data_IF_845733992002
#
_entry.id   IF_845733992002
#
_cell.length_a   1.000
_cell.length_b   1.000
_cell.length_c   1.000
_cell.angle_alpha   90.00
_cell.angle_beta   90.00
_cell.angle_gamma   90.00
#
_symmetry.space_group_name_H-M   'P 1'
#
loop_
_entity.id
_entity.type
_entity.pdbx_description
1 polymer ?
#
# COMPACT_ATOMS: atom_id res chain seq x y z
N UNK A 1 -5.11 -14.72 -11.29
CA UNK A 1 -4.94 -15.58 -12.41
C UNK A 1 -5.83 -17.11 -11.94
N UNK A 2 -6.71 -17.25 -12.94
CA UNK A 2 -7.60 -18.70 -12.98
C UNK A 2 -6.60 -19.64 -13.41
N UNK A 3 -6.88 -21.01 -12.85
CA UNK A 3 -6.33 -22.46 -13.09
C UNK A 3 -6.78 -22.23 -14.90
N UNK A 4 -7.65 -22.07 -15.26
CA UNK A 4 -7.51 -22.22 -16.86
C UNK A 4 -7.17 -21.59 -17.88
N UNK A 5 -6.63 -20.35 -17.24
CA UNK A 5 -5.52 -19.01 -17.79
C UNK A 5 -4.32 -19.76 -17.33
N UNK A 6 -3.43 -20.42 -16.71
CA UNK A 6 -2.51 -21.02 -16.47
C UNK A 6 -2.15 -22.18 -17.59
N UNK A 7 -3.35 -22.89 -17.70
CA UNK A 7 -3.61 -24.15 -18.28
C UNK A 7 -3.57 -23.92 -19.91
N UNK A 8 -4.44 -22.25 -20.72
CA UNK A 8 -4.03 -21.88 -21.75
C UNK A 8 -2.69 -21.05 -22.34
N UNK A 9 -2.03 -21.26 -20.57
CA UNK A 9 -0.15 -20.42 -21.39
C UNK A 9 0.79 -21.56 -21.05
N UNK A 10 0.28 -23.15 -20.32
CA UNK A 10 0.54 -23.98 -20.97
C UNK A 10 0.78 -24.85 -21.72
N UNK A 11 -0.53 -24.47 -22.59
CA UNK A 11 -1.01 -25.09 -23.79
C UNK A 11 -0.36 -24.02 -25.17
N UNK A 12 0.43 -23.33 -24.74
CA UNK A 12 0.88 -22.21 -25.57
C UNK A 12 2.18 -23.55 -26.45
N UNK A 13 2.42 -23.47 -27.58
CA UNK A 13 3.28 -24.20 -28.32
C UNK A 13 4.73 -23.78 -27.79
N UNK A 14 5.57 -24.56 -27.39
CA UNK A 14 6.76 -24.96 -26.78
C UNK A 14 7.69 -23.61 -27.55
N UNK A 15 7.73 -24.48 -29.06
CA UNK A 15 8.56 -23.63 -29.64
C UNK A 15 8.37 -22.04 -30.29
N UNK A 16 6.99 -22.09 -30.28
CA UNK A 16 6.42 -20.88 -30.69
C UNK A 16 6.90 -19.80 -29.09
N UNK A 17 6.67 -20.40 -27.97
CA UNK A 17 7.41 -19.52 -26.85
C UNK A 17 8.97 -19.41 -26.87
N UNK A 18 9.65 -20.46 -27.52
CA UNK A 18 11.09 -20.35 -27.48
C UNK A 18 11.52 -19.21 -28.86
N UNK A 19 11.03 -19.40 -29.59
CA UNK A 19 11.15 -17.81 -30.71
C UNK A 19 10.89 -16.88 -30.19
N UNK A 20 9.68 -16.52 -29.39
CA UNK A 20 9.52 -15.20 -28.80
C UNK A 20 10.69 -14.88 -27.46
N UNK A 21 11.39 -16.20 -27.30
CA UNK A 21 12.49 -15.65 -25.95
C UNK A 21 13.53 -15.77 -26.66
N UNK A 22 13.79 -15.41 -27.96
CA UNK A 22 14.53 -15.12 -28.84
C UNK A 22 15.67 -16.56 -29.45
N UNK A 23 15.19 -17.90 -29.12
CA UNK A 23 15.75 -19.47 -29.39
C UNK A 23 15.61 -19.43 -30.98
N UNK A 24 16.49 -19.51 -31.64
CA UNK A 24 16.46 -19.88 -33.05
C UNK A 24 16.32 -21.44 -33.19
N UNK A 25 14.76 -22.17 -32.83
CA UNK A 25 14.19 -23.54 -33.10
C UNK A 25 14.84 -23.89 -34.59
N UNK A 26 15.49 -24.86 -35.22
CA UNK A 26 15.36 -25.59 -36.32
C UNK A 26 15.31 -26.96 -36.36
N UNK A 27 14.17 -27.91 -37.20
CA UNK A 27 14.46 -29.29 -36.73
C UNK A 27 13.69 -29.74 -35.15
N UNK A 28 13.32 -28.86 -34.59
CA UNK A 28 13.30 -29.25 -33.00
C UNK A 28 14.35 -29.38 -32.38
N UNK A 29 15.21 -28.35 -32.50
CA UNK A 29 16.38 -28.30 -31.72
C UNK A 29 17.01 -26.85 -32.22
N UNK A 30 17.08 -26.34 -30.59
CA UNK A 30 18.32 -25.14 -30.62
C UNK A 30 19.58 -25.43 -29.90
N UNK A 31 20.26 -24.30 -29.42
CA UNK A 31 21.34 -23.81 -28.46
C UNK A 31 20.75 -23.80 -27.71
N UNK A 32 21.46 -24.45 -26.46
CA UNK A 32 20.92 -24.44 -24.83
C UNK A 32 21.58 -23.03 -24.60
N UNK A 33 20.31 -22.29 -24.05
CA UNK A 33 20.95 -20.90 -23.20
C UNK A 33 21.33 -21.04 -22.16
N UNK A 34 21.11 -22.01 -21.24
CA UNK A 34 21.64 -22.48 -19.88
C UNK A 34 23.17 -22.83 -19.59
N UNK A 35 23.84 -23.05 -20.76
CA UNK A 35 25.17 -23.54 -20.70
C UNK A 35 25.90 -23.03 -21.90
N UNK A 36 27.13 -22.66 -21.87
CA UNK A 36 27.87 -22.32 -23.21
C UNK A 36 27.71 -24.01 -24.44
N UNK A 37 26.94 -23.47 -25.17
CA UNK A 37 26.55 -24.86 -26.25
C UNK A 37 27.21 -24.30 -27.67
N UNK A 38 27.58 -25.16 -28.72
CA UNK A 38 28.27 -25.24 -29.71
C UNK A 38 27.18 -25.78 -30.82
N UNK A 39 26.65 -26.75 -30.00
CA UNK A 39 25.72 -27.84 -31.65
C UNK A 39 24.33 -27.89 -30.85
N UNK A 40 23.38 -27.48 -31.20
CA UNK A 40 21.94 -27.74 -30.83
C UNK A 40 21.40 -29.00 -29.81
N UNK A 41 21.62 -29.18 -28.25
CA UNK A 41 21.43 -29.87 -27.49
C UNK A 41 20.19 -29.85 -27.03
N UNK A 42 19.40 -28.33 -27.10
CA UNK A 42 18.38 -28.46 -26.80
C UNK A 42 16.82 -28.75 -27.17
N UNK A 43 16.39 -29.64 -27.06
CA UNK A 43 15.28 -30.43 -27.72
C UNK A 43 13.87 -29.79 -27.13
N UNK A 44 13.30 -30.12 -28.43
CA UNK A 44 11.75 -29.93 -28.24
C UNK A 44 10.90 -31.07 -28.92
N UNK A 45 9.83 -31.33 -27.77
CA UNK A 45 8.84 -32.70 -27.60
C UNK A 45 7.70 -31.80 -28.19
N UNK A 46 7.39 -31.88 -29.24
CA UNK A 46 6.17 -30.81 -29.45
C UNK A 46 4.51 -31.56 -29.13
N UNK A 47 4.71 -33.01 -29.72
CA UNK A 47 3.55 -33.75 -28.64
C UNK A 47 3.11 -33.84 -27.50
N UNK A 48 4.52 -33.68 -26.64
CA UNK A 48 4.28 -33.36 -25.25
C UNK A 48 4.41 -31.63 -24.54
N UNK A 49 4.77 -31.06 -25.53
CA UNK A 49 4.72 -29.65 -25.41
C UNK A 49 6.13 -29.36 -24.43
N UNK A 50 6.63 -30.08 -24.41
CA UNK A 50 8.19 -29.88 -23.33
C UNK A 50 9.28 -29.58 -24.41
N UNK A 51 10.45 -29.03 -23.36
CA UNK A 51 11.85 -29.06 -24.17
C UNK A 51 12.84 -29.74 -22.66
N UNK A 52 13.98 -30.76 -23.26
CA UNK A 52 14.63 -30.65 -22.49
C UNK A 52 16.43 -30.60 -23.15
N UNK A 53 17.03 -30.50 -22.57
CA UNK A 53 18.41 -30.29 -22.91
C UNK A 53 19.03 -31.87 -22.32
N UNK A 54 20.22 -32.16 -23.80
CA UNK A 54 20.80 -33.65 -23.07
C UNK A 54 22.26 -33.53 -22.47
N UNK A 55 22.48 -32.22 -22.29
CA UNK A 55 23.64 -31.62 -21.73
C UNK A 55 23.73 -31.25 -20.74
N UNK A 56 23.13 -29.78 -20.24
CA UNK A 56 22.97 -30.12 -18.97
C UNK A 56 21.40 -30.44 -17.95
N UNK A 57 20.72 -31.06 -18.81
CA UNK A 57 19.68 -31.45 -18.09
C UNK A 57 18.24 -30.35 -17.81
N UNK A 58 18.64 -29.36 -18.32
CA UNK A 58 17.30 -28.27 -18.45
C UNK A 58 16.24 -28.87 -19.15
N UNK A 59 15.32 -29.02 -18.31
CA UNK A 59 14.10 -29.60 -18.83
C UNK A 59 12.86 -28.76 -18.30
N UNK A 60 11.64 -28.93 -19.08
CA UNK A 60 9.99 -28.25 -18.49
C UNK A 60 9.00 -28.18 -19.24
N UNK A 61 8.07 -27.72 -19.67
CA UNK A 61 7.34 -26.51 -20.21
C UNK A 61 7.29 -25.49 -20.81
N UNK A 62 6.15 -24.71 -21.38
CA UNK A 62 6.39 -23.58 -21.76
C UNK A 62 6.77 -22.38 -20.47
N UNK A 63 5.92 -22.39 -19.82
CA UNK A 63 6.03 -21.70 -18.47
C UNK A 63 7.32 -21.56 -18.07
N UNK A 64 8.45 -23.09 -17.62
CA UNK A 64 9.06 -22.93 -16.76
C UNK A 64 10.49 -22.20 -18.11
N UNK A 65 10.30 -22.71 -19.24
CA UNK A 65 11.23 -22.11 -19.95
C UNK A 65 10.88 -20.56 -20.06
N UNK A 66 9.83 -19.58 -20.00
CA UNK A 66 10.12 -18.56 -20.04
C UNK A 66 10.95 -17.93 -18.40
N UNK A 67 10.66 -18.76 -17.49
CA UNK A 67 10.81 -18.47 -15.99
C UNK A 67 12.38 -18.60 -16.32
N UNK A 68 12.51 -19.40 -16.43
CA UNK A 68 14.17 -19.80 -16.66
C UNK A 68 15.31 -18.85 -17.85
N UNK A 69 14.93 -18.27 -18.77
CA UNK A 69 15.40 -17.29 -19.59
C UNK A 69 15.24 -15.95 -19.09
N UNK A 70 14.10 -15.15 -19.04
CA UNK A 70 13.57 -14.21 -18.50
C UNK A 70 14.40 -14.03 -17.04
N UNK A 71 14.40 -14.76 -15.86
CA UNK A 71 14.75 -14.68 -14.65
C UNK A 71 13.53 -14.28 -14.04
N UNK A 72 12.26 -14.36 -14.41
CA UNK A 72 11.08 -13.93 -14.11
C UNK A 72 10.70 -14.62 -12.82
N UNK A 73 9.89 -14.37 -11.37
CA UNK A 73 9.04 -15.93 -10.74
C UNK A 73 7.89 -15.88 -12.14
N UNK A 74 7.07 -16.81 -11.33
CA UNK A 74 6.37 -17.64 -11.89
C UNK A 74 4.81 -16.73 -12.38
N UNK A 75 4.61 -16.06 -11.69
CA UNK A 75 3.48 -14.65 -11.90
C UNK A 75 3.55 -13.98 -13.21
N UNK A 76 5.23 -13.29 -12.93
CA UNK A 76 5.55 -12.26 -13.41
C UNK A 76 6.29 -13.24 -15.27
N UNK A 77 6.77 -14.36 -14.88
CA UNK A 77 6.80 -14.99 -16.44
C UNK A 77 5.61 -15.23 -17.13
N UNK A 78 4.28 -16.04 -16.68
CA UNK A 78 2.86 -15.90 -17.09
C UNK A 78 2.34 -14.67 -17.88
N UNK A 79 2.47 -13.36 -16.96
CA UNK A 79 2.14 -12.09 -17.77
C UNK A 79 2.80 -11.43 -18.84
N UNK A 80 3.99 -12.02 -19.00
CA UNK A 80 4.99 -11.75 -20.13
C UNK A 80 4.00 -12.93 -21.43
N UNK A 81 4.42 -13.94 -20.86
CA UNK A 81 4.18 -14.79 -21.99
C UNK A 81 2.68 -14.39 -22.60
N UNK A 82 1.58 -13.89 -21.56
CA UNK A 82 0.62 -13.81 -21.99
C UNK A 82 0.68 -12.41 -22.91
N UNK A 83 1.27 -11.13 -22.53
CA UNK A 83 0.98 -10.42 -23.24
C UNK A 83 2.39 -10.57 -24.67
N UNK A 84 3.25 -11.68 -24.91
CA UNK A 84 3.79 -12.20 -25.94
C UNK A 84 3.26 -12.30 -27.10
N UNK A 85 2.11 -13.48 -26.42
CA UNK A 85 0.97 -14.29 -27.34
C UNK A 85 -0.41 -13.82 -27.43
N UNK A 86 -0.72 -12.67 -26.72
CA UNK A 86 -2.08 -11.82 -26.80
C UNK A 86 -2.92 -12.87 -26.28
N UNK A 87 -2.27 -13.24 -24.97
CA UNK A 87 -3.71 -14.27 -23.99
C UNK A 87 -4.42 -13.05 -23.26
N UNK A 88 -5.57 -13.09 -23.31
CA UNK A 88 -6.33 -12.07 -21.97
C UNK A 88 -5.97 -12.89 -20.94
N UNK A 89 -5.54 -12.25 -20.37
CA UNK A 89 -5.50 -12.63 -18.54
C UNK A 89 -6.76 -12.10 -17.76
N UNK A 90 -7.43 -12.64 -16.97
CA UNK A 90 -8.58 -11.70 -16.01
C UNK A 90 -7.43 -10.75 -14.98
N UNK A 91 -7.52 -9.75 -14.58
CA UNK A 91 -6.21 -9.50 -13.44
C UNK A 91 -6.33 -10.31 -12.70
N UNK A 92 -5.27 -10.93 -12.52
CA UNK A 92 -4.82 -11.82 -10.98
C UNK A 92 -5.20 -11.04 -9.96
N UNK A 93 -6.46 -11.01 -9.11
CA UNK A 93 -6.49 -11.07 -7.66
C UNK A 93 -6.01 -11.77 -7.27
N UNK A 94 -5.33 -12.51 -5.62
CA UNK A 94 -4.63 -13.20 -5.36
C UNK A 94 -5.94 -13.81 -4.58
N UNK A 95 -6.51 -15.06 -4.88
CA UNK A 95 -6.96 -15.43 -3.72
C UNK A 95 -6.83 -15.08 -2.14
N UNK A 96 -6.97 -14.11 -1.91
CA UNK A 96 -6.71 -13.61 -0.15
C UNK A 96 -7.49 -14.88 0.10
N UNK A 97 -6.56 -15.27 1.45
CA UNK A 97 -7.06 -16.31 1.84
C UNK A 97 -7.77 -15.55 3.11
N UNK A 98 -9.42 -15.52 3.22
CA UNK A 98 -10.16 -14.65 4.37
C UNK A 98 -8.94 -14.79 5.53
N UNK A 99 -8.27 -13.52 5.84
CA UNK A 99 -7.30 -13.56 7.11
C UNK A 99 -8.26 -13.54 7.76
N UNK A 100 -8.04 -14.18 9.13
CA UNK A 100 -9.35 -13.98 10.32
C UNK A 100 -8.82 -12.85 10.92
N UNK A 101 -9.73 -11.54 10.81
CA UNK A 101 -9.38 -10.23 11.28
C UNK A 101 -10.11 -10.43 12.90
N UNK A 102 -9.46 -9.91 13.38
CA UNK A 102 -9.75 -9.78 14.25
C UNK A 102 -9.86 -8.31 15.06
N UNK A 103 -11.12 -8.48 15.36
CA UNK A 103 -11.54 -6.89 15.78
C UNK A 103 -10.70 -6.38 16.45
N UNK A 104 -9.97 -5.01 16.99
CA UNK A 104 -9.46 -4.74 18.05
C UNK A 104 -10.22 -4.65 19.07
N UNK A 105 -9.55 -4.63 20.38
CA UNK A 105 -9.73 -4.76 21.76
C UNK A 105 -10.16 -3.22 21.89
N UNK A 106 -11.60 -2.57 21.50
CA UNK A 106 -11.85 -1.28 21.24
C UNK A 106 -11.68 -0.85 22.67
N UNK A 107 -12.32 -1.52 23.57
CA UNK A 107 -12.43 -1.40 25.44
C UNK A 107 -11.16 -0.96 26.32
N UNK A 108 -10.21 -1.49 25.75
CA UNK A 108 -8.83 -1.93 25.97
C UNK A 108 -8.16 -0.88 25.76
N UNK A 109 -8.11 -0.75 24.29
CA UNK A 109 -7.56 0.31 23.37
C UNK A 109 -7.79 1.64 24.05
N UNK A 110 -9.41 2.17 24.61
CA UNK A 110 -10.05 3.32 24.87
C UNK A 110 -9.72 3.55 25.88
N UNK A 111 -8.70 2.80 26.71
CA UNK A 111 -8.27 2.57 28.30
C UNK A 111 -6.85 3.36 28.40
N UNK A 112 -5.96 3.27 26.73
CA UNK A 112 -4.86 3.62 26.76
C UNK A 112 -4.55 4.73 26.16
N UNK A 113 -6.28 5.60 25.89
CA UNK A 113 -6.04 6.78 25.15
C UNK A 113 -6.91 7.73 25.80
N UNK A 114 -7.52 7.14 26.75
CA UNK A 114 -8.73 8.03 27.47
C UNK A 114 -8.40 9.42 28.23
N UNK A 115 -6.84 9.02 28.88
CA UNK A 115 -6.16 10.27 29.31
C UNK A 115 -5.02 10.35 28.43
N UNK A 116 -4.75 11.48 27.68
CA UNK A 116 -3.79 11.81 26.68
C UNK A 116 -2.92 12.08 27.14
N UNK A 117 -1.51 12.01 26.97
CA UNK A 117 -0.18 12.35 28.30
C UNK A 117 1.13 12.17 27.44
N UNK A 118 1.48 13.30 26.93
CA UNK A 118 2.89 13.37 26.35
C UNK A 118 4.18 12.97 27.13
N UNK A 119 4.81 12.76 26.66
CA UNK A 119 6.04 12.22 27.08
C UNK A 119 7.29 13.36 26.82
N UNK A 120 8.46 13.72 26.96
CA UNK A 120 9.66 14.50 26.43
C UNK A 120 9.38 14.21 25.08
N UNK A 121 9.64 13.09 23.88
CA UNK A 121 10.30 12.79 23.03
C UNK A 121 8.44 13.19 21.78
N UNK A 122 7.60 12.74 22.49
CA UNK A 122 6.25 12.97 21.92
C UNK A 122 6.02 14.71 21.90
N UNK A 123 6.61 15.36 22.51
CA UNK A 123 6.70 16.84 23.02
C UNK A 123 7.58 17.23 21.57
N UNK A 124 8.47 16.72 21.63
CA UNK A 124 9.77 17.50 20.67
C UNK A 124 9.48 16.72 19.65
N UNK A 125 9.32 15.89 19.24
CA UNK A 125 8.47 15.45 17.63
C UNK A 125 7.37 16.40 17.32
N UNK A 126 6.39 16.02 18.17
CA UNK A 126 5.39 17.33 17.47
C UNK A 126 5.44 18.30 17.31
N UNK A 127 5.89 19.11 18.61
CA UNK A 127 5.92 20.52 18.77
C UNK A 127 7.02 20.94 18.05
N UNK A 128 8.45 20.96 17.99
CA UNK A 128 9.40 20.99 17.86
C UNK A 128 9.75 20.65 16.05
N UNK A 129 9.89 19.21 15.85
CA UNK A 129 10.38 19.12 14.62
C UNK A 129 9.11 19.01 13.83
N UNK A 130 7.84 18.42 14.20
CA UNK A 130 6.73 18.84 12.97
C UNK A 130 6.15 20.20 13.11
N UNK A 131 5.96 20.93 14.15
CA UNK A 131 5.57 22.16 14.61
C UNK A 131 3.45 21.92 14.47
N UNK A 132 3.29 20.88 15.13
CA UNK A 132 1.88 20.37 14.96
C UNK A 132 1.21 21.24 16.34
N UNK A 133 0.03 22.25 15.80
CA UNK A 133 -0.76 22.82 16.64
C UNK A 133 -1.03 22.10 17.92
N UNK A 134 -0.74 22.21 19.46
CA UNK A 134 -1.05 21.80 20.65
C UNK A 134 -2.79 21.75 20.51
N UNK A 135 -3.44 22.65 20.43
CA UNK A 135 -5.09 22.40 19.93
C UNK A 135 -5.42 21.29 18.88
N UNK A 136 -4.47 21.02 17.66
CA UNK A 136 -4.77 20.05 17.54
C UNK A 136 -4.53 17.95 17.66
N UNK A 137 -3.89 18.12 18.34
CA UNK A 137 -2.95 17.27 19.07
C UNK A 137 -4.59 16.89 20.35
N UNK A 138 -4.61 17.90 21.12
CA UNK A 138 -5.49 17.46 21.92
C UNK A 138 -7.07 17.03 21.68
N UNK A 139 -7.14 18.21 20.24
CA UNK A 139 -8.71 17.61 20.26
C UNK A 139 -8.95 16.36 19.10
N UNK A 140 -7.69 15.74 19.04
CA UNK A 140 -7.28 14.56 18.52
C UNK A 140 -7.34 13.12 19.21
N UNK A 141 -6.67 13.79 20.59
CA UNK A 141 -6.63 12.84 21.60
C UNK A 141 -5.21 12.06 21.61
N UNK A 142 -4.25 12.53 21.06
CA UNK A 142 -2.96 11.81 20.74
C UNK A 142 -2.17 11.65 22.18
N UNK A 143 -1.80 10.88 22.53
CA UNK A 143 -0.99 10.12 23.55
C UNK A 143 0.61 9.67 23.50
N UNK A 144 0.89 9.45 24.36
CA UNK A 144 2.69 8.68 24.04
C UNK A 144 2.33 7.35 25.87
N UNK A 145 2.83 6.38 24.89
CA UNK A 145 3.77 5.50 26.11
C UNK A 145 5.62 5.65 26.33
N UNK A 146 5.49 5.94 27.40
CA UNK A 146 7.50 5.62 27.64
C UNK A 146 7.99 4.30 27.67
N UNK A 147 7.06 3.09 28.09
CA UNK A 147 7.28 1.71 28.33
C UNK A 147 6.66 0.67 27.06
N UNK A 148 6.79 -0.06 26.58
CA UNK A 148 6.43 -1.28 25.91
C UNK A 148 4.88 -1.66 26.08
N UNK A 149 4.07 -1.50 25.78
CA UNK A 149 2.71 -1.76 25.95
C UNK A 149 1.97 -2.85 25.15
N UNK A 150 1.14 -3.54 25.73
CA UNK A 150 0.02 -4.53 25.04
C UNK A 150 -0.73 -3.97 24.07
N UNK A 151 -0.46 -4.33 22.89
CA UNK A 151 -1.67 -3.72 21.62
C UNK A 151 -2.85 -4.28 22.24
N UNK A 152 -3.20 -5.43 22.97
CA UNK A 152 -4.46 -5.88 23.40
C UNK A 152 -4.31 -6.75 25.05
N UNK A 153 -6.05 -7.19 25.53
CA UNK A 153 -5.75 -7.45 26.84
C UNK A 153 -4.83 -8.37 27.49
N UNK A 154 -4.72 -9.46 26.11
CA UNK A 154 -3.91 -10.93 26.64
C UNK A 154 -3.10 -11.19 26.16
N UNK A 155 -1.50 -10.14 25.70
CA UNK A 155 -0.98 -10.65 24.89
C UNK A 155 0.09 -10.09 23.63
N UNK A 156 0.40 -10.91 22.99
CA UNK A 156 1.72 -10.48 21.70
C UNK A 156 0.90 -9.93 20.60
N UNK A 157 1.21 -8.74 20.01
CA UNK A 157 2.51 -7.60 20.14
C UNK A 157 2.18 -6.86 20.85
N UNK A 158 3.50 -6.02 21.24
CA UNK A 158 3.46 -4.80 21.84
C UNK A 158 3.53 -3.62 20.82
N UNK A 159 2.80 -2.64 21.58
CA UNK A 159 3.17 -0.98 21.23
C UNK A 159 4.81 -0.71 21.73
N UNK A 160 6.00 -0.95 20.91
CA UNK A 160 6.82 -0.30 21.23
C UNK A 160 7.30 1.08 21.94
N UNK A 161 8.33 1.43 22.47
CA UNK A 161 8.25 2.78 23.24
C UNK A 161 9.93 3.39 23.17
N UNK A 162 10.07 4.76 23.32
CA UNK A 162 8.94 5.58 23.47
C UNK A 162 8.29 5.76 21.82
N UNK A 163 7.09 6.07 21.92
CA UNK A 163 5.65 5.84 20.93
C UNK A 163 4.88 6.67 21.30
N UNK A 164 4.42 7.89 20.13
CA UNK A 164 2.77 8.39 20.20
C UNK A 164 1.69 7.14 19.51
N UNK A 165 0.37 7.04 20.45
CA UNK A 165 -0.60 6.93 19.95
C UNK A 165 -1.46 7.77 19.50
N UNK A 166 -1.81 7.45 17.72
CA UNK A 166 -3.07 8.09 17.06
C UNK A 166 -4.34 7.24 17.05
N UNK A 167 -5.83 7.48 17.85
CA UNK A 167 -6.28 7.17 18.03
C UNK A 167 -7.15 7.24 16.90
N UNK A 168 -7.96 6.03 16.27
CA UNK A 168 -8.42 6.21 15.03
C UNK A 168 -9.92 6.39 15.44
N UNK A 169 -10.80 7.22 15.17
CA UNK A 169 -12.44 7.47 15.26
C UNK A 169 -13.32 7.85 13.89
N UNK A 170 -14.13 7.13 14.10
CA UNK A 170 -15.44 7.65 13.27
C UNK A 170 -15.35 8.77 13.30
N UNK A 171 -16.55 9.09 12.41
CA UNK A 171 -17.45 10.32 11.93
C UNK A 171 -17.94 10.53 13.20
N UNK A 172 -17.88 9.68 14.01
CA UNK A 172 -19.22 10.02 15.47
C UNK A 172 -18.45 10.39 16.66
N UNK A 173 -16.96 10.38 16.62
CA UNK A 173 -15.87 10.23 17.32
C UNK A 173 -15.58 8.91 18.06
N UNK A 174 -15.92 7.84 18.25
CA UNK A 174 -16.28 6.87 18.73
C UNK A 174 -14.89 6.24 18.47
N UNK A 175 -14.25 5.25 19.16
CA UNK A 175 -12.99 4.99 18.92
C UNK A 175 -13.13 3.92 18.13
N UNK A 176 -12.35 3.29 17.01
CA UNK A 176 -12.33 2.39 16.60
C UNK A 176 -11.18 1.44 16.62
N UNK A 177 -9.56 2.27 16.25
CA UNK A 177 -8.26 1.75 16.18
C UNK A 177 -6.97 2.90 17.08
N UNK A 178 -6.04 2.09 17.20
CA UNK A 178 -5.36 2.85 17.40
C UNK A 178 -3.34 2.52 16.90
N UNK A 179 -3.10 3.34 16.07
CA UNK A 179 -2.25 3.28 16.13
C UNK A 179 -0.89 3.51 16.43
N UNK A 180 0.29 3.17 16.47
CA UNK A 180 1.66 3.75 17.33
C UNK A 180 2.11 4.69 16.46
N UNK A 181 3.54 5.26 16.75
CA UNK A 181 4.38 5.50 16.27
C UNK A 181 5.82 6.04 16.98
N UNK A 182 6.52 4.97 16.43
CA UNK A 182 7.93 4.74 17.62
C UNK A 182 8.39 5.76 16.85
N UNK A 183 9.26 6.49 18.54
CA UNK A 183 10.27 7.61 18.29
C UNK A 183 11.91 7.19 18.56
N UNK A 184 11.44 6.38 19.14
CA UNK A 184 13.41 5.04 19.55
C UNK A 184 13.73 5.44 18.11
N UNK A 185 15.55 4.97 18.09
CA UNK A 185 16.03 4.79 17.17
C UNK A 185 16.57 3.27 16.57
N UNK A 186 16.12 2.34 17.03
CA UNK A 186 16.08 0.78 17.02
C UNK A 186 15.64 0.68 15.37
N UNK A 187 16.38 0.28 14.79
CA UNK A 187 16.57 0.15 13.25
C UNK A 187 15.10 -1.08 13.16
N UNK A 188 15.43 -2.28 13.67
CA UNK A 188 14.48 -3.50 13.67
C UNK A 188 12.98 -3.19 14.22
N UNK A 189 12.76 -1.75 14.45
CA UNK A 189 11.31 -1.54 15.18
C UNK A 189 10.76 -0.79 14.25
N UNK A 190 9.32 -1.37 13.63
CA UNK A 190 8.53 -0.64 12.54
C UNK A 190 8.01 0.77 12.84
N UNK A 191 8.40 2.12 11.86
CA UNK A 191 7.73 3.14 12.45
C UNK A 191 6.61 3.00 12.93
N UNK A 192 5.41 2.42 12.15
CA UNK A 192 3.90 2.70 12.50
C UNK A 192 3.88 1.05 13.01
N UNK A 193 3.04 0.80 13.45
CA UNK A 193 2.11 -0.58 13.85
C UNK A 193 0.84 -0.03 14.20
N UNK A 194 0.13 -1.12 13.65
CA UNK A 194 -1.09 -1.32 14.18
C UNK A 194 -1.34 -2.61 15.24
N UNK A 195 -2.62 -2.74 15.91
CA UNK A 195 -2.58 -4.33 16.34
C UNK A 195 -2.73 -4.94 15.66
N UNK A 196 -2.02 -6.13 15.75
CA UNK A 196 -1.86 -7.14 14.69
C UNK A 196 -3.16 -7.72 14.20
N UNK A 197 -3.56 -7.87 12.78
CA UNK A 197 -4.82 -8.44 12.09
C UNK A 197 -5.94 -7.11 12.28
N UNK A 198 -5.63 -5.85 12.37
CA UNK A 198 -6.80 -4.71 12.73
C UNK A 198 -6.41 -4.38 11.48
N UNK A 199 -7.53 -3.87 10.84
CA UNK A 199 -7.53 -3.18 9.49
C UNK A 199 -7.28 -1.59 10.21
N UNK A 200 -6.98 -1.09 9.93
CA UNK A 200 -6.56 0.33 9.66
C UNK A 200 -7.30 1.25 8.57
N UNK A 201 -7.79 2.27 8.75
CA UNK A 201 -8.92 2.98 7.88
C UNK A 201 -8.40 4.22 7.97
N UNK A 202 -9.53 5.19 7.24
CA UNK A 202 -9.21 6.64 7.41
C UNK A 202 -8.91 7.34 8.69
N UNK A 203 -7.60 7.77 8.60
CA UNK A 203 -7.65 8.26 10.10
C UNK A 203 -8.31 10.11 10.02
N UNK A 204 -8.34 10.67 11.18
CA UNK A 204 -8.85 11.80 11.45
C UNK A 204 -10.48 12.67 10.87
N UNK A 205 -11.05 11.56 10.70
CA UNK A 205 -12.26 11.52 10.19
C UNK A 205 -13.66 12.52 11.11
N UNK A 206 -13.13 12.19 12.71
CA UNK A 206 -14.62 13.38 13.17
C UNK A 206 -13.83 15.27 12.75
N UNK A 207 -13.01 15.08 11.87
CA UNK A 207 -13.15 16.64 11.06
C UNK A 207 -14.44 16.90 9.92
N UNK A 208 -14.87 15.52 9.75
CA UNK A 208 -15.89 16.10 8.39
C UNK A 208 -17.24 16.19 8.89
N UNK A 209 -17.17 16.33 10.38
CA UNK A 209 -18.29 16.94 11.40
C UNK A 209 -18.56 18.38 11.23
N UNK A 210 -16.83 19.06 10.95
CA UNK A 210 -16.58 20.50 10.95
C UNK A 210 -16.87 20.75 9.48
N UNK A 211 -17.47 20.21 8.62
CA UNK A 211 -17.08 20.31 7.22
C UNK A 211 -18.19 21.09 6.51
N UNK A 212 -17.92 22.41 6.31
CA UNK A 212 -19.21 22.87 5.40
C UNK A 212 -19.69 22.60 4.17
N UNK A 213 -20.52 22.73 3.39
CA UNK A 213 -21.49 22.85 2.12
C UNK A 213 -19.96 23.24 1.15
N UNK A 214 -19.42 22.94 0.26
CA UNK A 214 -18.35 23.28 -0.95
C UNK A 214 -17.07 23.60 0.04
N UNK A 215 -16.72 22.87 1.62
CA UNK A 215 -15.17 23.49 1.89
C UNK A 215 -14.71 21.86 1.26
N UNK A 216 -13.28 22.51 0.83
CA UNK A 216 -12.23 21.55 0.43
C UNK A 216 -11.74 20.61 1.66
N UNK A 217 -11.65 19.52 1.23
CA UNK A 217 -10.83 18.48 2.23
C UNK A 217 -9.55 17.71 1.84
N UNK A 218 -8.77 17.88 2.20
CA UNK A 218 -7.75 17.34 2.50
C UNK A 218 -6.99 15.76 2.84
N UNK A 219 -6.77 15.08 1.38
CA UNK A 219 -6.18 13.74 1.67
C UNK A 219 -4.32 13.92 1.85
N UNK A 220 -4.35 13.16 2.79
CA UNK A 220 -2.80 13.11 3.03
C UNK A 220 -2.39 11.52 2.89
N UNK A 221 -1.62 10.93 2.47
CA UNK A 221 -0.86 9.50 3.03
C UNK A 221 -0.68 9.48 4.10
N UNK A 222 0.12 9.84 5.02
CA UNK A 222 0.42 10.05 6.96
C UNK A 222 -0.25 10.74 7.64
N UNK A 223 -0.40 10.11 8.61
CA UNK A 223 -0.98 10.84 9.65
C UNK A 223 -0.26 11.97 10.32
N UNK A 224 0.98 12.00 9.97
CA UNK A 224 1.91 13.08 10.62
C UNK A 224 1.10 14.53 9.52
N UNK A 225 1.12 14.29 7.97
CA UNK A 225 1.10 15.29 7.01
C UNK A 225 -0.67 15.73 7.14
N UNK A 226 -1.27 15.00 7.25
CA UNK A 226 -2.46 15.57 8.18
C UNK A 226 -2.45 15.86 9.31
N UNK A 227 -1.79 16.06 10.76
CA UNK A 227 -1.60 16.96 11.56
C UNK A 227 -1.50 17.93 11.20
N UNK A 228 -0.24 18.09 10.22
CA UNK A 228 0.47 19.66 9.62
C UNK A 228 -0.65 20.13 8.63
N UNK A 229 -1.64 19.47 7.90
CA UNK A 229 -2.74 20.27 7.33
C UNK A 229 -3.82 20.58 8.57
N UNK A 230 -4.05 20.01 9.66
CA UNK A 230 -5.17 20.60 10.28
C UNK A 230 -4.50 21.88 10.88
N UNK A 231 -3.18 21.88 11.59
CA UNK A 231 -2.33 22.57 11.73
C UNK A 231 -2.25 24.00 11.22
N UNK A 232 -2.02 23.83 10.12
CA UNK A 232 -2.38 25.08 8.82
C UNK A 232 -3.77 25.61 8.81
N UNK A 233 -4.89 24.99 9.40
CA UNK A 233 -6.18 25.42 9.31
C UNK A 233 -7.28 24.63 8.68
N UNK A 234 -6.40 24.10 7.50
CA UNK A 234 -7.34 23.15 6.35
C UNK A 234 -8.06 21.90 7.36
N UNK A 235 -8.98 21.36 6.84
CA UNK A 235 -10.21 20.33 7.01
C UNK A 235 -8.86 19.21 6.35
N UNK A 236 -8.64 18.24 7.08
CA UNK A 236 -7.79 16.99 6.46
C UNK A 236 -8.32 15.85 7.23
N UNK A 237 -8.00 14.70 6.16
CA UNK A 237 -8.06 13.14 6.29
C UNK A 237 -6.62 12.29 6.17
N UNK A 238 -6.05 11.49 6.65
CA UNK A 238 -5.41 10.60 6.45
C UNK A 238 -5.90 9.28 5.66
N UNK A 239 -5.48 8.67 4.47
CA UNK A 239 -5.55 7.55 3.70
C UNK A 239 -3.99 6.73 4.16
N UNK A 240 -4.42 5.78 5.02
CA UNK A 240 -3.29 4.99 6.04
C UNK A 240 -2.57 4.03 4.12
N UNK A 241 -1.21 4.20 4.15
CA UNK A 241 -0.33 3.24 3.49
C UNK A 241 -0.66 3.31 2.29
N UNK A 242 0.42 3.53 1.15
CA UNK A 242 0.39 2.85 -0.08
C UNK A 242 -0.28 1.44 -0.68
N UNK A 243 -1.12 1.00 0.70
CA UNK A 243 -2.30 0.25 0.00
C UNK A 243 -3.36 0.57 -0.57
N UNK A 244 -3.46 0.06 -1.78
CA UNK A 244 -5.42 0.42 -2.60
C UNK A 244 -5.92 1.32 -1.28
N UNK A 245 -6.40 2.09 -1.85
CA UNK A 245 -7.97 2.28 -1.61
C UNK A 245 -9.23 1.05 -1.21
N UNK A 246 -9.88 1.24 -0.35
CA UNK A 246 -10.88 -0.13 -0.36
C UNK A 246 -11.94 0.30 -0.97
N UNK A 247 -12.94 -0.42 -0.99
CA UNK A 247 -14.38 0.19 -1.91
C UNK A 247 -14.81 1.10 -0.26
N UNK A 248 -14.94 0.30 0.72
CA UNK A 248 -15.00 1.22 1.87
C UNK A 248 -14.90 2.59 1.97
N UNK A 249 -13.74 3.23 1.52
CA UNK A 249 -13.30 4.06 1.66
C UNK A 249 -13.61 5.23 0.33
N UNK A 250 -13.95 4.59 -0.51
CA UNK A 250 -14.25 5.50 -1.79
C UNK A 250 -15.79 5.52 -1.34
N UNK A 251 -16.74 4.69 -0.94
CA UNK A 251 -18.36 4.74 -0.57
C UNK A 251 -18.51 6.04 0.68
N UNK A 252 -16.93 6.39 1.59
CA UNK A 252 -17.03 7.05 2.09
C UNK A 252 -17.08 8.52 1.77
N UNK A 253 -15.59 8.49 0.76
CA UNK A 253 -15.50 9.89 -0.24
C UNK A 253 -16.78 9.96 -0.84
N UNK A 254 -17.46 9.38 -1.65
CA UNK A 254 -18.55 9.52 -2.25
C UNK A 254 -19.43 10.19 -1.36
N UNK A 255 -20.10 9.38 -0.51
CA UNK A 255 -21.51 9.88 0.42
C UNK A 255 -20.82 11.81 1.33
N UNK A 256 -19.68 12.10 1.38
CA UNK A 256 -19.02 13.48 1.90
C UNK A 256 -19.45 14.47 0.49
N UNK A 257 -19.11 13.72 -0.65
CA UNK A 257 -19.33 14.65 -2.24
C UNK A 257 -20.51 15.03 -2.13
N UNK A 258 -21.68 14.01 -1.95
CA UNK A 258 -22.95 13.87 -1.96
C UNK A 258 -24.04 14.96 -1.26
N UNK A 259 -23.42 14.72 0.54
CA UNK A 259 -23.50 15.27 1.91
C UNK A 259 -23.08 16.97 1.61
N UNK A 260 -22.37 17.17 1.28
CA UNK A 260 -21.27 18.11 1.54
C UNK A 260 -20.55 18.58 0.67
N UNK A 261 -20.80 18.52 -0.91
CA UNK A 261 -20.37 19.29 -2.12
C UNK A 261 -18.55 19.17 -2.07
N UNK A 262 -18.21 18.06 -1.02
CA UNK A 262 -16.45 18.72 -0.96
C UNK A 262 -16.23 18.39 -1.98
N UNK A 263 -14.98 19.60 -2.45
CA UNK A 263 -13.90 19.43 -3.29
C UNK A 263 -12.77 18.91 -2.53
N UNK A 264 -12.06 17.66 -3.19
CA UNK A 264 -10.86 17.14 -2.56
C UNK A 264 -9.89 17.62 -2.91
N UNK A 265 -8.37 18.04 -1.88
CA UNK A 265 -7.53 17.99 -2.41
C UNK A 265 -6.18 17.37 -1.96
N UNK A 266 -5.17 17.10 -2.18
CA UNK A 266 -4.38 16.84 -1.94
C UNK A 266 -2.83 16.91 -2.32
N UNK A 267 -1.56 17.15 -1.39
CA UNK A 267 -0.30 17.24 -1.86
C UNK A 267 0.43 15.58 -1.52
N UNK A 268 0.29 15.33 -3.17
CA UNK A 268 1.44 13.94 -3.03
C UNK A 268 2.74 14.27 -2.51
N UNK A 269 3.19 13.22 -2.00
CA UNK A 269 4.21 13.14 -1.34
C UNK A 269 5.38 13.08 -2.45
N UNK A 270 6.45 14.16 -3.03
CA UNK A 270 7.40 14.11 -4.06
C UNK A 270 7.76 12.26 -4.14
N UNK A 271 7.28 11.18 -4.28
CA UNK A 271 7.89 9.54 -4.31
C UNK A 271 6.88 9.11 -5.17
N UNK A 272 7.15 8.06 -5.45
CA UNK A 272 6.34 6.79 -6.46
C UNK A 272 5.35 6.41 -5.69
N UNK A 273 5.09 6.07 -4.08
CA UNK A 273 4.31 5.83 -3.35
C UNK A 273 3.03 6.87 -3.18
N UNK A 274 3.48 8.19 -3.17
CA UNK A 274 2.21 9.62 -2.67
C UNK A 274 2.49 9.68 -4.63
N UNK A 275 2.54 9.50 -5.76
CA UNK A 275 2.52 9.52 -7.06
C UNK A 275 1.11 7.95 -7.61
N UNK A 276 1.38 7.35 -6.67
CA UNK A 276 0.35 5.88 -7.03
C UNK A 276 -0.98 5.97 -6.16
N UNK A 277 -0.97 7.14 -4.79
CA UNK A 277 -2.16 6.89 -4.31
C UNK A 277 -3.09 8.17 -5.01
N UNK A 278 -2.00 9.40 -5.54
CA UNK A 278 -2.81 10.27 -6.50
C UNK A 278 -3.40 9.55 -7.46
N UNK A 279 -2.95 9.01 -8.41
CA UNK A 279 -3.59 8.18 -9.22
C UNK A 279 -4.44 6.97 -8.67
N UNK A 280 -4.83 6.64 -7.53
CA UNK A 280 -6.11 5.97 -7.22
C UNK A 280 -6.89 6.76 -6.80
N UNK A 281 -6.76 8.09 -5.87
CA UNK A 281 -7.65 8.48 -5.76
C UNK A 281 -8.39 9.84 -7.34
N UNK A 282 -7.54 9.77 -7.73
CA UNK A 282 -8.01 10.79 -9.15
C UNK A 282 -8.87 9.32 -10.20
N UNK A 283 -9.05 8.14 -9.50
CA UNK A 283 -9.57 7.20 -10.75
C UNK A 283 -11.00 7.01 -9.53
N UNK A 284 -10.41 7.05 -8.15
CA UNK A 284 -12.12 6.96 -7.35
C UNK A 284 -12.74 8.44 -7.48
N UNK A 285 -12.08 9.34 -7.59
CA UNK A 285 -12.50 10.77 -7.62
C UNK A 285 -13.92 10.85 -9.39
N UNK A 286 -12.95 10.11 -10.11
CA UNK A 286 -13.62 10.04 -11.38
C UNK A 286 -14.96 9.11 -11.35
N UNK A 287 -14.59 8.00 -10.76
CA UNK A 287 -15.84 7.33 -10.65
C UNK A 287 -16.93 7.84 -9.56
N UNK A 288 -16.63 8.21 -8.35
CA UNK A 288 -17.88 9.18 -7.95
C UNK A 288 -18.21 10.18 -8.52
N UNK A 289 -17.63 10.61 -9.73
CA UNK A 289 -18.33 12.20 -9.75
C UNK A 289 -17.97 13.38 -9.20
N UNK A 290 -16.63 13.09 -8.47
CA UNK A 290 -16.19 14.61 -7.42
C UNK A 290 -14.69 14.98 -8.21
N UNK A 291 -14.77 16.70 -8.21
CA UNK A 291 -13.46 17.26 -8.27
C UNK A 291 -12.06 16.79 -7.35
N UNK A 292 -10.87 16.14 -7.72
CA UNK A 292 -9.84 16.28 -6.85
C UNK A 292 -8.74 17.23 -7.28
N UNK A 293 -8.70 18.20 -6.56
CA UNK A 293 -7.59 19.18 -7.02
C UNK A 293 -6.09 18.67 -6.34
N UNK A 294 -4.95 18.63 -7.55
CA UNK A 294 -3.70 18.64 -7.20
C UNK A 294 -2.88 19.91 -6.79
N UNK A 295 -2.37 19.57 -5.59
CA UNK A 295 -2.25 21.06 -4.91
C UNK A 295 -0.20 20.40 -5.09
N UNK A 296 0.51 21.92 -5.36
CA UNK A 296 1.86 21.99 -5.67
C UNK A 296 2.24 21.96 -4.08
N UNK A 297 3.75 21.42 -3.72
CA UNK A 297 4.53 21.88 -3.08
C UNK A 297 5.72 22.35 -3.70
N UNK A 298 5.69 23.74 -2.56
CA UNK A 298 7.27 24.57 -3.09
C UNK A 298 8.80 23.19 -3.18
N UNK A 299 9.47 23.91 -4.23
CA UNK A 299 10.46 23.16 -4.43
C UNK A 299 11.46 22.80 -2.86
N UNK A 300 12.28 21.77 -3.03
CA UNK A 300 13.12 21.54 -2.20
C UNK A 300 12.27 20.51 -0.63
N UNK A 301 10.94 20.42 -0.79
CA UNK A 301 10.05 19.33 -0.22
C UNK A 301 9.71 18.73 -0.61
N UNK A 302 9.97 17.09 0.33
CA UNK A 302 9.07 15.82 -0.47
C UNK A 302 7.35 15.83 -0.13
N UNK A 303 7.40 16.44 1.49
CA UNK A 303 5.82 16.20 1.57
C UNK A 303 5.52 17.83 2.40
N UNK A 304 3.71 17.65 2.83
CA UNK A 304 3.43 18.79 2.97
C UNK A 304 3.97 18.95 4.78
N UNK A 305 4.29 18.32 5.76
CA UNK A 305 4.62 17.75 6.68
C UNK A 305 6.03 18.77 6.60
N UNK A 306 7.34 18.41 6.15
CA UNK A 306 8.39 18.79 6.25
C UNK A 306 8.24 20.40 5.68
N UNK A 307 6.98 20.64 4.55
CA UNK A 307 6.95 22.49 4.18
C UNK A 307 6.85 23.12 5.61
N UNK A 308 5.26 22.48 5.99
CA UNK A 308 5.12 23.45 7.15
C UNK A 308 5.58 23.51 7.99
N UNK A 309 6.84 22.56 9.03
CA UNK A 309 7.57 22.46 9.69
C UNK A 309 8.92 23.65 9.41
N UNK A 310 9.05 23.73 8.34
CA UNK A 310 9.48 24.86 7.52
C UNK A 310 9.13 26.45 8.20
N UNK A 311 8.02 26.69 8.08
CA UNK A 311 7.52 27.97 7.74
C UNK A 311 7.28 28.57 9.22
N UNK A 312 7.55 27.89 10.05
CA UNK A 312 7.44 28.39 11.60
C UNK A 312 9.10 28.65 12.45
#
# INVERSE_FOLDING_TARGET
MERYEIDKLRALPIEGVADRLGLKVKKHKALCPFHADSHPSLSFHVGRNTYKCFVCDAHGGPIDLAMKLTGKPFIEACKWMADEHNVILTEWKPAEKPKKEFPPDVEYLNRLVQHPVLNTEAREFLFRERRIHPAVVSWLGITSISKPTPCWRHGKPYYDAPSLLFPYRDRNGRLMNVQSRYLGRMPDIPRFRFPSRSECRIYGLPVVRRLETGEGLWLSEGVTDCLALLSSGRKAIAIPGATLLKPEDVKLLASLREEKKTVFHIFPDKDEAGERLYRQLLNAANEIGACLIRDELPEGFKDFGQWWASQI
#
